data_IF_217306067005
#
_entry.id   IF_217306067005
#
_cell.length_a   1.000
_cell.length_b   1.000
_cell.length_c   1.000
_cell.angle_alpha   90.00
_cell.angle_beta   90.00
_cell.angle_gamma   90.00
#
_symmetry.space_group_name_H-M   'P 1'
#
loop_
_entity.id
_entity.type
_entity.pdbx_description
1 polymer ?
#
# COMPACT_ATOMS: atom_id res chain seq x y z
N UNK A 1 22.12 16.69 -1.69
CA UNK A 1 21.54 15.28 -1.84
C UNK A 1 21.67 14.73 -0.62
N UNK A 2 22.36 14.73 0.80
CA UNK A 2 21.99 13.83 1.92
C UNK A 2 20.72 14.27 2.24
N UNK A 3 20.07 16.11 2.34
CA UNK A 3 19.03 16.29 2.38
C UNK A 3 17.84 15.58 1.77
N UNK A 4 18.29 16.03 0.58
CA UNK A 4 16.90 15.01 -0.29
C UNK A 4 16.27 13.64 0.17
N UNK A 5 17.66 13.13 0.43
CA UNK A 5 17.75 11.46 0.80
C UNK A 5 16.61 11.48 1.88
N UNK A 6 17.52 12.37 2.85
CA UNK A 6 16.38 12.32 4.83
C UNK A 6 14.87 12.81 4.41
N UNK A 7 14.92 13.72 2.87
CA UNK A 7 13.52 13.51 2.69
C UNK A 7 12.41 12.74 2.17
N UNK A 8 13.54 11.98 1.25
CA UNK A 8 12.69 10.67 1.07
C UNK A 8 12.57 9.81 2.08
N UNK A 9 13.57 9.30 3.38
CA UNK A 9 12.90 8.48 4.62
C UNK A 9 11.66 9.09 4.72
N UNK A 10 11.51 10.97 4.77
CA UNK A 10 10.36 10.94 6.19
C UNK A 10 9.01 10.79 5.07
N UNK A 11 9.32 10.03 3.49
CA UNK A 11 8.46 8.87 2.75
C UNK A 11 7.70 8.15 3.52
N UNK A 12 9.14 7.37 3.85
CA UNK A 12 9.30 6.24 3.97
C UNK A 12 8.79 6.25 5.68
N UNK A 13 8.98 7.12 6.39
CA UNK A 13 8.37 7.35 7.82
C UNK A 13 6.97 7.23 8.11
N UNK A 14 6.34 8.46 6.78
CA UNK A 14 4.97 8.30 7.06
C UNK A 14 4.37 7.12 6.41
N UNK A 15 4.77 6.21 5.77
CA UNK A 15 3.87 4.63 5.48
C UNK A 15 4.11 4.27 6.86
N UNK A 16 5.39 4.11 7.19
CA UNK A 16 5.38 3.01 8.68
C UNK A 16 4.42 3.76 9.71
N UNK A 17 4.17 4.88 10.23
CA UNK A 17 4.10 5.89 11.13
C UNK A 17 2.72 5.49 10.94
N UNK A 18 1.93 5.39 9.34
CA UNK A 18 0.64 5.71 9.02
C UNK A 18 -0.02 3.79 9.80
N UNK A 19 0.90 3.49 9.31
CA UNK A 19 0.76 1.46 10.17
C UNK A 19 0.41 1.61 11.25
N UNK A 20 1.29 1.82 12.11
CA UNK A 20 1.17 2.33 13.40
C UNK A 20 0.06 2.42 13.63
N UNK A 21 -0.26 3.87 13.59
CA UNK A 21 -1.62 4.21 13.86
C UNK A 21 -2.64 3.84 13.31
N UNK A 22 -2.82 3.12 12.73
CA UNK A 22 -3.97 2.09 11.99
C UNK A 22 -4.14 1.10 12.99
N UNK A 23 -3.14 0.44 13.85
CA UNK A 23 -2.80 -0.47 14.65
C UNK A 23 -3.36 0.10 16.17
N UNK A 24 -3.06 1.30 16.30
CA UNK A 24 -3.29 1.53 17.48
C UNK A 24 -2.10 1.10 18.04
N UNK A 25 -1.04 1.43 17.84
CA UNK A 25 0.70 1.97 18.10
C UNK A 25 0.65 3.40 18.53
N UNK A 26 0.67 3.89 19.33
CA UNK A 26 1.08 5.30 19.38
C UNK A 26 2.14 5.67 19.53
N UNK A 27 3.33 4.66 20.12
CA UNK A 27 4.59 5.09 20.35
C UNK A 27 5.64 5.46 19.33
N UNK A 28 6.91 5.63 19.89
CA UNK A 28 8.12 5.52 18.28
C UNK A 28 8.90 4.37 18.83
N UNK A 29 8.96 3.84 19.85
CA UNK A 29 10.39 2.74 20.46
C UNK A 29 9.71 1.10 19.69
N UNK A 30 9.26 1.70 18.24
CA UNK A 30 9.25 0.45 17.36
C UNK A 30 10.45 0.03 16.24
N UNK A 31 11.14 -1.20 16.34
CA UNK A 31 12.38 -1.09 15.46
C UNK A 31 12.76 -0.89 14.08
N UNK A 32 11.25 -1.09 13.64
CA UNK A 32 11.38 0.01 12.00
C UNK A 32 10.88 1.63 12.07
N UNK A 33 10.17 1.72 13.46
CA UNK A 33 10.23 3.50 13.28
C UNK A 33 11.04 4.32 13.82
N UNK A 34 11.68 3.96 14.87
CA UNK A 34 12.54 4.86 15.63
C UNK A 34 13.92 4.86 15.21
N UNK A 35 14.83 4.58 13.86
CA UNK A 35 15.73 5.27 13.06
C UNK A 35 15.14 5.89 12.36
N UNK A 36 13.59 5.88 11.73
CA UNK A 36 13.13 6.88 10.61
C UNK A 36 12.79 7.73 11.82
N UNK A 37 12.18 8.29 12.66
CA UNK A 37 11.67 9.59 13.45
C UNK A 37 12.33 9.81 14.66
N UNK A 38 13.59 9.16 15.36
CA UNK A 38 14.08 9.52 16.13
C UNK A 38 14.81 10.59 16.31
N UNK A 39 15.47 11.21 15.29
CA UNK A 39 15.61 12.81 14.92
C UNK A 39 14.62 14.12 14.97
N UNK A 40 13.46 13.78 14.80
CA UNK A 40 11.78 14.61 14.45
C UNK A 40 11.76 15.14 16.16
N UNK A 41 11.66 16.30 16.38
CA UNK A 41 10.91 16.82 16.96
C UNK A 41 9.25 16.75 17.14
N UNK A 42 9.14 15.44 17.88
CA UNK A 42 7.50 14.64 17.65
C UNK A 42 6.78 14.76 18.99
N UNK A 43 5.80 14.98 19.08
CA UNK A 43 4.63 14.85 20.42
C UNK A 43 4.87 13.04 20.89
N UNK A 44 4.72 11.87 19.88
CA UNK A 44 5.11 11.01 20.15
C UNK A 44 6.43 10.42 20.59
N UNK A 45 7.74 11.14 20.34
CA UNK A 45 8.47 10.88 20.80
C UNK A 45 8.81 11.69 22.21
N UNK A 46 8.30 12.67 22.68
CA UNK A 46 8.55 13.22 24.01
C UNK A 46 7.52 11.95 24.89
N UNK A 47 6.65 11.55 24.62
CA UNK A 47 5.76 10.87 24.98
C UNK A 47 6.88 8.91 25.40
N UNK A 48 7.36 9.26 24.38
CA UNK A 48 8.14 7.59 24.44
C UNK A 48 9.12 7.93 25.48
N UNK A 49 9.98 8.62 25.05
CA UNK A 49 10.77 9.08 26.31
C UNK A 49 10.57 8.92 28.07
N UNK A 50 9.40 9.55 28.17
CA UNK A 50 9.19 9.88 29.35
C UNK A 50 8.14 8.42 29.95
N UNK A 51 7.99 7.69 29.53
CA UNK A 51 7.33 6.46 29.80
C UNK A 51 7.48 5.25 28.38
N UNK A 52 9.12 4.47 29.08
CA UNK A 52 9.54 3.64 27.94
C UNK A 52 8.94 2.13 28.49
N UNK A 53 8.55 1.63 29.55
CA UNK A 53 8.04 0.21 29.81
C UNK A 53 6.72 0.40 29.05
N UNK A 54 5.71 1.68 28.75
CA UNK A 54 4.57 1.16 28.76
C UNK A 54 4.74 1.59 27.00
N UNK A 55 5.65 1.86 25.99
CA UNK A 55 5.80 1.52 25.06
C UNK A 55 5.85 0.48 24.47
N UNK A 56 6.74 -0.83 25.27
CA UNK A 56 6.78 -2.04 24.37
C UNK A 56 5.48 -2.92 24.18
N UNK A 57 5.64 -3.74 23.21
CA UNK A 57 4.33 -4.23 22.88
C UNK A 57 4.08 -5.81 24.29
N UNK A 58 2.98 -5.53 25.17
CA UNK A 58 3.13 -6.42 26.09
C UNK A 58 2.31 -7.90 25.49
N UNK A 59 3.02 -8.83 25.51
CA UNK A 59 2.98 -10.60 25.24
C UNK A 59 1.44 -10.67 26.47
N UNK A 60 0.44 -10.95 25.54
CA UNK A 60 -1.01 -11.64 25.89
C UNK A 60 -1.36 -12.49 26.76
N UNK A 61 -1.68 -12.93 27.62
CA UNK A 61 -1.41 -14.26 28.06
C UNK A 61 -2.09 -15.37 27.72
N UNK A 62 -2.20 -16.37 27.19
CA UNK A 62 -2.53 -17.14 26.40
C UNK A 62 -3.93 -17.32 26.70
N UNK A 63 -4.37 -17.39 27.84
CA UNK A 63 -5.82 -17.43 28.27
C UNK A 63 -6.65 -16.48 27.32
N UNK A 64 -6.03 -14.81 27.62
CA UNK A 64 -6.48 -14.02 27.27
C UNK A 64 -6.49 -13.96 25.82
N UNK A 65 -5.69 -14.77 25.04
CA UNK A 65 -5.57 -14.83 23.10
C UNK A 65 -6.54 -15.68 22.89
N UNK A 66 -6.38 -16.90 23.66
CA UNK A 66 -7.93 -17.37 23.06
C UNK A 66 -9.31 -17.55 23.62
N UNK A 67 -8.91 -16.52 24.52
CA UNK A 67 -10.53 -16.06 25.05
C UNK A 67 -11.22 -14.52 23.80
N UNK A 68 -10.02 -14.17 23.29
CA UNK A 68 -10.11 -13.42 22.37
C UNK A 68 -10.48 -13.93 20.90
N UNK A 69 -9.44 -14.91 20.87
CA UNK A 69 -9.57 -15.51 19.25
C UNK A 69 -11.45 -16.26 19.55
N UNK A 70 -11.81 -16.82 20.65
CA UNK A 70 -13.65 -17.17 20.66
C UNK A 70 -14.43 -15.94 20.71
N UNK A 71 -13.75 -14.89 20.72
CA UNK A 71 -14.25 -13.87 20.35
C UNK A 71 -15.62 -13.66 21.79
N UNK A 72 -15.34 -13.83 22.83
CA UNK A 72 -16.07 -13.71 24.13
C UNK A 72 -15.32 -12.18 24.43
N UNK A 73 -16.38 -11.51 24.72
CA UNK A 73 -17.29 -9.73 24.67
C UNK A 73 -15.85 -9.20 25.59
N UNK A 74 -15.77 -10.31 26.74
CA UNK A 74 -14.87 -9.99 27.82
C UNK A 74 -13.77 -10.12 28.16
N UNK A 75 -12.82 -11.14 27.00
CA UNK A 75 -11.43 -11.04 27.03
C UNK A 75 -11.06 -10.46 25.51
N UNK A 76 -11.75 -9.68 25.17
CA UNK A 76 -11.16 -8.78 24.34
C UNK A 76 -10.63 -7.28 24.36
N UNK A 77 -9.12 -7.18 23.91
CA UNK A 77 -8.45 -6.22 24.55
C UNK A 77 -8.87 -4.37 24.16
N UNK A 78 -8.89 -3.40 24.69
CA UNK A 78 -9.46 -2.20 23.86
C UNK A 78 -8.09 -1.77 23.24
N UNK A 79 -8.26 -1.77 22.14
CA UNK A 79 -6.92 -1.37 21.45
C UNK A 79 -6.67 0.56 21.80
N UNK A 80 -7.33 1.19 21.76
CA UNK A 80 -6.89 2.64 22.61
C UNK A 80 -6.62 2.32 24.22
N UNK A 81 -6.42 1.42 24.75
CA UNK A 81 -5.96 1.04 25.87
C UNK A 81 -5.08 2.38 26.54
N UNK A 82 -3.30 2.02 25.18
CA UNK A 82 -2.59 2.54 25.22
C UNK A 82 -2.49 4.35 25.50
N UNK A 83 -3.45 4.48 24.24
CA UNK A 83 -3.59 5.92 24.29
C UNK A 83 -4.24 6.32 25.27
N UNK A 84 -5.30 5.85 26.08
CA UNK A 84 -5.95 6.32 27.28
C UNK A 84 -4.64 6.09 28.53
N UNK A 85 -3.51 5.79 28.27
CA UNK A 85 -3.06 5.63 29.34
C UNK A 85 -1.83 6.34 29.40
N UNK A 86 -1.54 7.15 28.58
CA UNK A 86 -0.67 7.86 28.17
C UNK A 86 -0.21 9.06 29.29
N UNK A 87 0.52 9.91 29.70
CA UNK A 87 0.70 11.06 30.57
C UNK A 87 0.52 12.19 29.86
N UNK A 88 1.13 12.22 28.39
CA UNK A 88 1.65 13.38 27.92
C UNK A 88 0.55 12.99 26.43
N UNK A 89 0.27 13.81 25.71
CA UNK A 89 -0.03 14.09 24.33
C UNK A 89 0.00 13.03 23.21
N UNK A 90 0.12 11.58 22.43
CA UNK A 90 1.07 11.48 21.60
C UNK A 90 0.46 11.93 20.41
N UNK A 91 -0.10 13.29 19.85
CA UNK A 91 0.05 13.62 18.72
C UNK A 91 -0.56 12.81 17.75
N UNK A 92 -0.09 13.29 16.28
CA UNK A 92 -0.84 12.70 15.11
C UNK A 92 0.89 12.04 14.72
N UNK A 93 1.19 11.47 14.85
CA UNK A 93 2.73 11.48 14.22
C UNK A 93 2.86 11.23 12.49
N UNK A 94 1.93 10.80 12.01
CA UNK A 94 1.90 10.67 10.48
C UNK A 94 1.71 12.14 9.67
N UNK A 95 1.01 13.06 10.50
CA UNK A 95 0.70 14.05 10.39
C UNK A 95 1.84 15.38 10.44
N UNK A 96 2.63 14.74 11.70
CA UNK A 96 3.74 15.90 12.46
C UNK A 96 4.70 15.58 11.46
N UNK A 97 5.09 14.31 10.40
CA UNK A 97 5.83 14.24 9.15
C UNK A 97 5.65 15.05 7.77
N UNK A 98 4.26 14.79 7.95
CA UNK A 98 3.75 15.43 6.68
C UNK A 98 4.16 16.86 7.09
N UNK A 99 3.71 17.51 8.06
CA UNK A 99 4.42 19.11 8.43
C UNK A 99 6.15 19.49 8.16
N UNK A 100 6.73 18.49 8.28
CA UNK A 100 8.05 18.43 8.13
C UNK A 100 8.48 17.99 6.86
N UNK A 101 7.51 17.72 6.31
CA UNK A 101 7.76 17.05 4.28
C UNK A 101 7.48 18.56 3.99
N UNK A 102 6.40 19.06 4.49
CA UNK A 102 6.11 20.83 3.96
C UNK A 102 7.00 21.30 3.93
N UNK A 103 7.51 21.35 5.15
CA UNK A 103 8.42 22.52 5.15
C UNK A 103 9.91 22.41 4.45
N UNK A 104 10.52 21.31 4.13
CA UNK A 104 11.18 21.11 3.16
C UNK A 104 10.87 21.29 1.73
N UNK A 105 9.87 21.17 1.24
CA UNK A 105 9.03 21.72 0.01
C UNK A 105 9.34 23.68 -0.30
N UNK A 106 9.00 23.67 0.91
CA UNK A 106 8.75 25.42 1.13
C UNK A 106 10.39 25.72 1.24
N UNK A 107 11.53 25.14 1.65
CA UNK A 107 12.85 25.13 1.69
C UNK A 107 13.32 25.06 0.11
N UNK A 108 13.00 24.30 -0.73
CA UNK A 108 13.27 23.67 -1.99
C UNK A 108 12.77 24.71 -2.84
N UNK A 109 11.22 25.26 -2.82
CA UNK A 109 10.66 26.30 -3.53
C UNK A 109 11.87 28.02 -2.63
N UNK A 110 12.37 28.25 -1.80
CA UNK A 110 13.02 29.46 -1.33
C UNK A 110 14.38 29.45 -2.15
N UNK A 111 14.65 28.38 -2.22
CA UNK A 111 16.49 28.09 -2.76
C UNK A 111 15.85 28.12 -4.34
N UNK A 112 14.81 28.75 -4.78
CA UNK A 112 14.77 28.66 -6.42
C UNK A 112 14.83 27.09 -6.73
N UNK A 113 14.99 25.86 -6.41
CA UNK A 113 15.01 24.50 -7.01
C UNK A 113 14.39 24.22 -7.95
N UNK A 114 13.39 24.49 -7.40
CA UNK A 114 11.59 24.65 -8.23
C UNK A 114 11.03 25.79 -8.53
N UNK A 115 11.64 26.66 -10.13
CA UNK A 115 11.87 27.86 -10.49
C UNK A 115 10.23 27.85 -11.42
N UNK A 116 9.77 26.61 -11.70
CA UNK A 116 8.80 26.53 -12.38
C UNK A 116 7.29 26.60 -11.50
N UNK A 117 6.86 27.43 -11.19
CA UNK A 117 5.57 27.87 -10.55
C UNK A 117 4.68 26.61 -10.63
N UNK A 118 4.39 25.21 -11.75
CA UNK A 118 3.41 24.53 -11.97
C UNK A 118 4.19 23.44 -11.11
N UNK A 119 5.45 22.92 -11.04
CA UNK A 119 6.33 22.00 -10.00
C UNK A 119 5.99 21.78 -9.06
N UNK A 120 6.28 23.31 -7.92
CA UNK A 120 5.30 24.07 -6.68
C UNK A 120 3.93 23.62 -6.05
N UNK A 121 2.84 23.63 -7.24
CA UNK A 121 1.45 23.01 -7.44
C UNK A 121 1.53 21.59 -6.94
N UNK A 122 2.33 21.19 -7.90
CA UNK A 122 2.03 19.74 -8.02
C UNK A 122 2.79 18.63 -6.65
N UNK A 123 4.14 19.74 -6.12
CA UNK A 123 4.71 19.00 -4.78
C UNK A 123 3.31 19.23 -4.16
N UNK A 124 3.01 20.16 -3.88
CA UNK A 124 2.22 20.57 -2.92
C UNK A 124 1.03 19.48 -2.77
N UNK A 125 -0.27 19.37 -4.43
CA UNK A 125 -0.88 18.60 -4.04
C UNK A 125 -0.50 16.78 -4.33
N UNK A 126 0.74 16.42 -3.80
CA UNK A 126 1.08 15.15 -3.88
C UNK A 126 1.37 15.20 -2.49
N UNK A 127 1.74 15.99 -1.20
CA UNK A 127 1.73 16.23 0.02
C UNK A 127 0.25 15.98 0.30
N UNK A 128 -0.60 16.98 -0.23
CA UNK A 128 -2.31 16.82 0.25
C UNK A 128 -3.08 15.45 -0.06
N UNK A 129 -2.60 14.63 -1.31
CA UNK A 129 -2.99 13.09 -1.22
C UNK A 129 -2.45 12.55 -0.16
N UNK A 130 -1.12 12.44 0.37
CA UNK A 130 -0.77 11.80 1.36
C UNK A 130 -1.48 11.93 2.69
N UNK A 131 -2.22 13.42 2.81
CA UNK A 131 -3.31 13.64 3.83
C UNK A 131 -4.11 13.16 3.23
N UNK A 132 -4.78 12.92 2.53
CA UNK A 132 -6.01 12.62 2.25
C UNK A 132 -6.09 10.90 2.30
N UNK A 133 -5.01 10.53 2.49
CA UNK A 133 -5.23 9.30 2.28
C UNK A 133 -4.96 8.80 3.99
N UNK A 134 -4.03 10.23 4.86
CA UNK A 134 -4.09 9.81 6.07
C UNK A 134 -5.82 9.83 6.95
N UNK A 135 -6.00 10.96 6.38
CA UNK A 135 -7.77 11.25 6.67
C UNK A 135 -8.55 9.65 6.35
N UNK A 136 -8.34 9.42 5.32
CA UNK A 136 -9.37 8.08 4.82
C UNK A 136 -9.20 6.89 5.15
N UNK A 137 -8.30 6.78 5.63
CA UNK A 137 -7.80 5.35 6.23
C UNK A 137 -8.17 5.70 8.03
N UNK A 138 -8.32 6.97 8.45
CA UNK A 138 -8.69 7.53 9.93
C UNK A 138 -9.85 7.11 9.76
N UNK A 139 -10.84 7.43 8.81
CA UNK A 139 -12.00 7.51 8.38
C UNK A 139 -12.60 5.77 8.85
N UNK A 140 -12.06 4.90 7.44
CA UNK A 140 -11.87 3.65 7.97
C UNK A 140 -12.15 3.15 9.15
N UNK A 141 -11.55 3.36 9.94
CA UNK A 141 -10.51 2.79 11.50
C UNK A 141 -11.96 3.59 12.51
N UNK A 142 -12.02 5.04 11.89
CA UNK A 142 -12.93 5.58 12.98
C UNK A 142 -14.58 5.41 12.80
N UNK A 143 -14.65 4.67 11.56
CA UNK A 143 -16.24 4.50 11.28
C UNK A 143 -16.62 2.79 11.96
N UNK A 144 -16.57 2.14 13.15
CA UNK A 144 -16.55 0.76 12.85
C UNK A 144 -18.10 0.50 12.78
N UNK A 145 -18.60 -0.27 13.08
CA UNK A 145 -19.70 -0.81 13.49
C UNK A 145 -19.63 -0.86 15.02
N UNK A 146 -21.59 -0.32 15.66
CA UNK A 146 -21.62 0.13 16.95
C UNK A 146 -20.83 -0.71 17.82
N UNK A 147 -20.48 -0.91 18.77
CA UNK A 147 -19.78 -2.13 19.19
C UNK A 147 -20.51 -2.61 20.17
N UNK A 148 -21.99 -2.20 20.24
CA UNK A 148 -22.91 -3.00 21.38
C UNK A 148 -23.66 -4.06 20.21
N UNK A 149 -23.45 -3.59 18.53
CA UNK A 149 -24.36 -4.35 17.91
C UNK A 149 -22.90 -6.08 17.59
N UNK A 150 -21.85 -5.29 17.31
CA UNK A 150 -21.31 -6.64 17.36
C UNK A 150 -20.67 -8.14 18.80
N UNK A 151 -20.79 -6.91 19.95
CA UNK A 151 -21.28 -7.51 21.37
C UNK A 151 -22.65 -8.70 21.05
N UNK A 152 -23.77 -8.07 21.17
CA UNK A 152 -24.82 -8.55 20.57
C UNK A 152 -25.00 -9.84 19.55
N UNK A 153 -24.42 -9.61 18.73
CA UNK A 153 -24.34 -10.51 17.58
C UNK A 153 -23.79 -11.80 18.00
N UNK A 154 -22.81 -11.46 18.84
CA UNK A 154 -21.73 -12.57 19.61
C UNK A 154 -22.37 -13.54 20.51
N UNK A 155 -22.78 -12.82 21.74
CA UNK A 155 -24.25 -13.14 22.30
C UNK A 155 -25.08 -13.62 21.93
N UNK A 156 -25.93 -13.19 21.22
CA UNK A 156 -27.25 -14.42 20.63
C UNK A 156 -26.31 -15.72 20.15
N UNK A 157 -25.59 -15.58 19.51
CA UNK A 157 -24.77 -16.34 18.47
C UNK A 157 -24.44 -17.98 19.91
N UNK A 158 -23.89 -17.47 20.54
CA UNK A 158 -23.17 -18.25 21.62
C UNK A 158 -24.76 -18.77 21.97
N UNK A 159 -25.26 -18.32 22.53
CA UNK A 159 -26.56 -18.61 22.67
C UNK A 159 -27.89 -19.44 22.08
N UNK A 160 -27.56 -18.96 20.93
CA UNK A 160 -28.28 -20.21 20.02
C UNK A 160 -27.57 -21.55 20.04
N UNK A 161 -26.38 -21.62 19.63
CA UNK A 161 -25.61 -22.81 19.70
C UNK A 161 -25.59 -23.55 20.70
N UNK A 162 -25.77 -22.81 21.68
CA UNK A 162 -26.03 -23.93 23.01
C UNK A 162 -27.21 -24.47 23.52
N UNK A 163 -28.19 -23.79 22.52
CA UNK A 163 -29.77 -24.07 22.92
C UNK A 163 -30.02 -25.13 21.75
N UNK A 164 -29.25 -25.07 20.80
CA UNK A 164 -29.62 -25.52 19.10
C UNK A 164 -29.45 -27.17 20.00
N UNK A 165 -28.95 -27.75 20.59
CA UNK A 165 -29.02 -29.72 20.71
C UNK A 165 -30.37 -29.29 21.39
N UNK A 166 -30.83 -28.82 22.04
CA UNK A 166 -31.95 -29.34 23.00
C UNK A 166 -33.46 -28.93 22.27
N UNK A 167 -33.22 -28.00 21.16
CA UNK A 167 -33.90 -28.26 19.91
C UNK A 167 -34.28 -29.16 19.14
N UNK A 168 -33.12 -30.10 18.62
CA UNK A 168 -33.12 -31.00 17.79
C UNK A 168 -33.48 -32.41 18.59
N UNK A 169 -32.85 -32.45 20.05
CA UNK A 169 -32.84 -33.67 20.33
C UNK A 169 -34.23 -34.61 20.26
N UNK A 170 -35.25 -33.95 19.94
CA UNK A 170 -36.89 -34.79 19.96
C UNK A 170 -36.59 -35.63 18.64
N UNK A 171 -36.37 -35.20 17.71
CA UNK A 171 -36.04 -35.43 16.35
C UNK A 171 -35.05 -36.21 15.72
N UNK A 172 -33.73 -36.04 16.29
CA UNK A 172 -32.48 -36.69 15.73
C UNK A 172 -32.15 -37.65 16.78
N UNK A 173 -32.04 -37.20 18.08
CA UNK A 173 -31.97 -38.46 18.82
C UNK A 173 -30.07 -38.32 19.15
N UNK A 174 -29.65 -39.81 18.99
CA UNK A 174 -28.35 -39.80 18.25
C UNK A 174 -27.80 -38.78 17.63
N UNK A 175 -28.07 -38.76 16.23
CA UNK A 175 -28.19 -37.82 15.47
C UNK A 175 -27.60 -36.23 15.89
N UNK A 176 -28.21 -35.86 16.83
CA UNK A 176 -28.63 -34.79 17.51
C UNK A 176 -27.02 -33.75 17.40
N UNK A 177 -25.82 -35.43 18.34
CA UNK A 177 -24.44 -34.82 18.76
C UNK A 177 -24.06 -34.09 17.16
N UNK A 178 -23.45 -34.79 16.44
CA UNK A 178 -22.62 -34.80 14.60
C UNK A 178 -23.71 -33.78 14.39
N UNK A 179 -25.07 -33.45 14.41
CA UNK A 179 -25.70 -32.37 13.64
C UNK A 179 -25.40 -31.00 14.10
N UNK A 180 -25.60 -30.61 15.42
CA UNK A 180 -25.24 -29.86 16.29
C UNK A 180 -23.88 -29.25 16.36
N UNK A 181 -22.81 -30.09 16.13
CA UNK A 181 -21.40 -30.25 16.02
C UNK A 181 -20.93 -29.03 14.68
N UNK A 182 -21.92 -30.02 13.33
CA UNK A 182 -21.98 -29.34 11.99
C UNK A 182 -22.24 -28.18 12.20
N UNK A 183 -23.53 -27.60 12.51
CA UNK A 183 -24.23 -26.45 12.73
C UNK A 183 -23.33 -25.39 13.08
N UNK A 184 -22.96 -25.69 14.40
CA UNK A 184 -21.95 -24.93 15.37
C UNK A 184 -20.84 -24.45 14.52
N UNK A 185 -20.26 -25.05 13.88
CA UNK A 185 -19.01 -25.12 13.27
C UNK A 185 -19.41 -24.29 11.61
N UNK A 186 -20.43 -24.04 11.31
CA UNK A 186 -20.82 -23.14 9.83
C UNK A 186 -21.27 -22.00 10.98
N UNK A 187 -22.37 -21.80 11.88
CA UNK A 187 -22.69 -20.52 12.56
C UNK A 187 -21.20 -19.62 12.90
N UNK A 188 -20.73 -20.36 13.98
CA UNK A 188 -19.43 -19.69 14.69
C UNK A 188 -18.55 -19.46 13.34
N UNK A 189 -18.21 -20.54 12.45
CA UNK A 189 -17.28 -19.83 11.46
C UNK A 189 -17.99 -18.76 10.59
N UNK A 190 -19.20 -18.39 10.11
CA UNK A 190 -19.70 -17.17 9.78
C UNK A 190 -19.21 -15.77 10.85
N UNK A 191 -19.69 -16.60 12.14
CA UNK A 191 -19.30 -14.97 13.17
C UNK A 191 -17.70 -15.13 12.99
N UNK A 192 -16.92 -15.40 13.09
CA UNK A 192 -15.36 -15.49 12.86
C UNK A 192 -14.84 -14.81 11.71
N UNK A 193 -15.18 -14.96 10.67
CA UNK A 193 -14.96 -14.46 9.22
C UNK A 193 -15.16 -13.22 9.72
N UNK A 194 -16.49 -13.07 10.13
CA UNK A 194 -17.64 -11.76 9.92
C UNK A 194 -16.76 -10.47 10.71
N UNK A 195 -16.10 -11.17 11.62
CA UNK A 195 -15.42 -10.29 12.48
C UNK A 195 -13.46 -10.11 12.20
N UNK A 196 -13.06 -10.59 11.43
CA UNK A 196 -11.44 -10.58 10.79
C UNK A 196 -11.98 -9.57 9.38
N UNK A 197 -13.20 -9.75 8.81
CA UNK A 197 -13.24 -8.88 7.72
C UNK A 197 -13.87 -7.15 8.37
N UNK A 198 -14.11 -7.25 9.96
CA UNK A 198 -14.39 -5.89 10.20
C UNK A 198 -13.04 -5.28 10.41
N UNK A 199 -12.01 -5.53 10.92
CA UNK A 199 -10.82 -4.85 11.24
C UNK A 199 -9.60 -5.03 9.85
N UNK A 200 -9.55 -4.72 8.91
CA UNK A 200 -8.40 -4.78 8.09
C UNK A 200 -7.08 -4.74 7.71
N UNK A 201 -7.05 -3.67 9.02
CA UNK A 201 -5.41 -3.02 9.24
C UNK A 201 -4.99 -4.00 10.32
N UNK A 202 -5.49 -5.19 11.11
CA UNK A 202 -4.92 -5.85 12.52
C UNK A 202 -3.61 -6.43 12.31
N UNK A 203 -3.38 -7.74 12.80
CA UNK A 203 -2.29 -8.70 12.62
C UNK A 203 -3.00 -10.32 12.06
N UNK A 204 -3.97 -10.37 11.84
CA UNK A 204 -4.20 -11.53 11.39
C UNK A 204 -3.84 -12.18 10.03
N UNK A 205 -4.22 -13.10 9.76
CA UNK A 205 -3.35 -13.90 9.12
C UNK A 205 -3.96 -13.54 7.66
N UNK A 206 -5.39 -12.81 7.43
CA UNK A 206 -6.55 -12.67 6.46
C UNK A 206 -6.84 -10.09 6.30
N UNK A 207 -5.32 -9.92 7.09
CA UNK A 207 -5.60 -8.82 7.13
C UNK A 207 -4.59 -8.15 5.90
N UNK A 208 -4.69 -7.07 5.78
CA UNK A 208 -3.89 -6.62 4.84
C UNK A 208 -2.12 -6.51 4.81
N UNK A 209 -1.57 -6.83 4.58
CA UNK A 209 -0.14 -7.09 4.64
C UNK A 209 0.58 -6.00 4.64
N UNK A 210 0.36 -5.32 5.84
CA UNK A 210 1.01 -3.63 5.75
C UNK A 210 2.38 -3.14 6.06
N UNK A 211 3.03 -4.13 6.62
CA UNK A 211 4.73 -4.81 6.34
C UNK A 211 5.34 -4.97 5.29
N UNK A 212 4.59 -5.88 3.89
CA UNK A 212 4.96 -5.91 2.40
C UNK A 212 4.78 -4.27 1.93
N UNK A 213 3.68 -3.97 2.16
CA UNK A 213 3.62 -2.49 1.65
C UNK A 213 4.35 -1.44 1.67
N UNK A 214 4.68 -1.15 2.93
CA UNK A 214 6.16 -0.56 3.61
C UNK A 214 7.09 -0.44 3.08
N UNK A 215 7.45 -2.10 3.20
CA UNK A 215 8.61 -2.52 2.53
C UNK A 215 8.82 -2.66 1.30
N UNK A 216 8.07 -2.46 0.26
CA UNK A 216 7.79 -2.16 -0.78
C UNK A 216 7.81 -0.46 -1.17
N UNK A 217 7.47 0.19 -0.71
CA UNK A 217 7.67 1.47 -0.89
C UNK A 217 9.26 2.18 -0.34
N UNK A 218 9.73 1.26 0.81
CA UNK A 218 11.17 1.70 0.95
C UNK A 218 12.06 1.07 0.05
N UNK A 219 11.95 -0.07 -0.67
CA UNK A 219 12.79 -0.67 -1.63
C UNK A 219 12.46 0.25 -3.22
N UNK A 220 11.49 0.75 -3.26
CA UNK A 220 11.36 1.60 -4.42
C UNK A 220 12.11 2.81 -4.57
N UNK A 221 11.75 3.11 -3.33
CA UNK A 221 12.15 4.43 -3.15
C UNK A 221 13.38 5.01 -2.90
N UNK A 222 14.57 3.56 -2.59
CA UNK A 222 15.96 2.97 -2.65
C UNK A 222 16.15 2.86 -3.64
N UNK A 223 15.43 2.28 -4.73
CA UNK A 223 16.22 1.88 -6.71
C UNK A 223 15.81 3.81 -6.88
N UNK A 224 14.68 4.42 -6.69
CA UNK A 224 14.79 5.61 -7.45
C UNK A 224 15.92 6.40 -6.47
N UNK A 225 16.29 6.85 -5.65
CA UNK A 225 17.32 7.56 -4.88
C UNK A 225 19.25 7.02 -5.44
N UNK A 226 18.91 5.45 -5.72
CA UNK A 226 20.40 5.01 -6.17
C UNK A 226 20.49 5.35 -7.62
N UNK A 227 19.68 6.19 -8.90
CA UNK A 227 19.66 6.83 -9.88
C UNK A 227 19.39 8.49 -9.88
N UNK A 228 20.90 9.07 -10.17
CA UNK A 228 20.64 10.29 -10.59
C UNK A 228 19.59 10.77 -11.30
N UNK A 229 18.83 11.74 -11.42
CA UNK A 229 18.23 12.24 -12.82
C UNK A 229 18.98 12.04 -13.98
N UNK A 230 18.33 10.98 -14.50
CA UNK A 230 18.65 11.67 -16.52
C UNK A 230 18.59 12.13 -16.78
N UNK A 231 19.96 11.98 -17.56
CA UNK A 231 19.69 13.46 -19.02
C UNK A 231 19.36 12.81 -19.98
N UNK A 232 18.62 13.35 -20.95
CA UNK A 232 17.83 13.74 -22.57
C UNK A 232 19.39 12.76 -22.97
N UNK A 233 20.17 13.34 -23.32
CA UNK A 233 21.52 12.58 -23.75
C UNK A 233 21.99 11.65 -23.40
N UNK A 234 22.04 10.70 -22.04
CA UNK A 234 22.17 9.97 -21.39
C UNK A 234 21.39 8.25 -21.81
N UNK A 235 20.36 8.89 -22.40
CA UNK A 235 19.21 7.52 -22.78
C UNK A 235 18.41 7.75 -24.08
N UNK A 236 18.57 8.68 -24.43
CA UNK A 236 17.55 8.61 -25.68
C UNK A 236 18.80 9.08 -26.69
N UNK A 237 19.86 9.47 -26.66
CA UNK A 237 20.60 9.66 -27.64
C UNK A 237 21.58 8.56 -27.58
N UNK A 238 21.49 7.81 -26.72
CA UNK A 238 22.26 6.27 -26.96
C UNK A 238 22.02 5.11 -28.31
N UNK A 239 22.83 4.42 -28.94
CA UNK A 239 22.67 3.73 -30.07
C UNK A 239 21.80 2.23 -29.63
N UNK A 240 21.88 2.32 -28.28
CA UNK A 240 20.90 0.82 -28.50
C UNK A 240 19.71 1.30 -27.85
N UNK A 241 19.36 2.73 -28.04
CA UNK A 241 17.91 3.45 -28.23
C UNK A 241 17.27 3.19 -29.33
N UNK A 242 16.25 1.96 -29.73
CA UNK A 242 16.17 1.70 -30.89
C UNK A 242 14.71 2.42 -31.08
N UNK A 243 14.34 3.26 -31.80
CA UNK A 243 13.30 4.43 -31.74
C UNK A 243 11.97 3.84 -32.69
N UNK A 244 12.27 3.35 -33.21
CA UNK A 244 11.33 2.41 -34.10
C UNK A 244 10.99 1.09 -34.10
N UNK A 245 11.74 0.67 -32.51
CA UNK A 245 11.17 -1.15 -32.51
C UNK A 245 9.97 -1.51 -32.27
N UNK A 246 9.45 -2.28 -32.97
CA UNK A 246 10.41 -3.43 -33.30
C UNK A 246 10.77 -3.79 -35.23
N UNK A 247 9.83 -2.57 -35.66
CA UNK A 247 10.49 -2.18 -36.91
C UNK A 247 11.83 -2.06 -37.52
N UNK A 248 12.08 -1.40 -36.77
CA UNK A 248 13.68 -0.85 -36.86
C UNK A 248 15.11 -1.14 -35.64
N UNK A 249 16.27 -2.11 -36.09
CA UNK A 249 17.10 -1.91 -35.39
C UNK A 249 17.77 -0.73 -35.04
N UNK A 250 17.40 0.27 -36.16
CA UNK A 250 18.34 1.29 -36.25
C UNK A 250 18.25 2.63 -34.49
N UNK A 251 19.24 2.64 -34.44
CA UNK A 251 19.51 3.92 -32.81
C UNK A 251 18.96 5.24 -33.45
N UNK A 252 18.71 5.99 -31.98
CA UNK A 252 18.57 6.96 -32.11
C UNK A 252 19.29 8.07 -33.30
N UNK A 253 20.73 8.07 -33.72
CA UNK A 253 21.62 8.54 -34.33
C UNK A 253 21.49 8.63 -35.41
N UNK A 254 20.75 7.67 -36.08
CA UNK A 254 20.80 7.29 -37.60
C UNK A 254 18.84 8.10 -37.65
N UNK A 255 18.16 7.91 -37.06
CA UNK A 255 16.66 8.50 -37.34
C UNK A 255 16.95 10.06 -37.36
N UNK A 256 17.98 10.33 -36.40
CA UNK A 256 17.64 12.12 -36.12
C UNK A 256 18.68 12.57 -37.51
N UNK A 257 19.38 11.69 -37.95
CA UNK A 257 19.88 11.73 -39.74
C UNK A 257 18.93 12.04 -40.84
N UNK A 258 17.88 10.87 -40.32
CA UNK A 258 16.91 10.63 -41.59
C UNK A 258 15.94 11.90 -41.40
N UNK A 259 15.79 12.39 -40.85
CA UNK A 259 14.75 13.53 -40.25
C UNK A 259 13.61 13.36 -40.49
N UNK A 260 12.47 13.92 -39.76
CA UNK A 260 10.91 14.00 -38.93
C UNK A 260 10.21 13.36 -40.18
N UNK A 261 10.22 14.05 -41.90
CA UNK A 261 9.50 13.24 -42.77
C UNK A 261 9.46 11.46 -43.14
N UNK A 262 10.94 11.03 -42.98
CA UNK A 262 11.11 9.61 -42.71
C UNK A 262 10.79 8.79 -41.13
N UNK A 263 10.69 9.86 -40.39
CA UNK A 263 10.23 8.85 -39.00
C UNK A 263 9.00 8.72 -39.06
N UNK A 264 8.09 9.86 -39.19
CA UNK A 264 6.66 9.84 -39.49
C UNK A 264 6.01 9.14 -40.86
N UNK A 265 6.62 8.95 -41.60
CA UNK A 265 6.04 7.31 -42.31
C UNK A 265 6.49 6.22 -41.71
N UNK A 266 7.99 6.14 -41.08
CA UNK A 266 7.97 4.65 -40.53
C UNK A 266 7.07 4.85 -38.86
N UNK A 267 6.70 5.56 -38.84
CA UNK A 267 5.45 5.64 -37.24
C UNK A 267 4.02 5.47 -38.19
N UNK A 268 4.23 5.78 -39.58
CA UNK A 268 2.38 5.30 -39.93
C UNK A 268 2.67 3.96 -40.16
N UNK A 269 3.86 3.47 -40.96
CA UNK A 269 3.93 2.08 -41.09
C UNK A 269 3.97 1.40 -39.90
N UNK A 270 4.52 1.43 -38.60
CA UNK A 270 4.25 0.86 -38.12
C UNK A 270 3.34 0.55 -37.36
N UNK A 271 1.99 1.62 -37.43
CA UNK A 271 0.45 1.98 -36.92
C UNK A 271 -0.29 1.16 -37.98
N UNK A 272 0.17 0.93 -39.55
CA UNK A 272 -0.15 -0.26 -40.19
C UNK A 272 -0.53 -1.73 -40.13
N UNK A 273 0.95 -2.27 -39.81
CA UNK A 273 1.61 -3.37 -39.38
C UNK A 273 1.26 -3.83 -37.87
N UNK A 274 1.13 -3.01 -36.87
CA UNK A 274 0.59 -2.95 -35.57
C UNK A 274 -1.31 -3.78 -35.81
N UNK A 275 -1.93 -2.93 -37.21
CA UNK A 275 -3.30 -3.07 -37.01
C UNK A 275 -3.40 -4.47 -37.64
N UNK A 276 -2.22 -4.80 -38.65
CA UNK A 276 -2.79 -6.36 -39.49
C UNK A 276 -2.61 -7.28 -38.27
N UNK A 277 -1.26 -6.83 -37.63
CA UNK A 277 -1.06 -8.07 -36.22
C UNK A 277 -2.20 -8.60 -35.41
N UNK A 278 -3.04 -7.34 -35.06
CA UNK A 278 -4.07 -7.36 -34.31
C UNK A 278 -5.45 -8.47 -34.90
N UNK A 279 -5.52 -8.35 -36.33
CA UNK A 279 -6.79 -8.86 -36.66
C UNK A 279 -6.33 -10.62 -37.04
N UNK A 280 -7.65 -11.36 -36.51
CA UNK A 280 -7.57 -12.87 -36.55
C UNK A 280 -7.55 -13.65 -37.50
N UNK A 281 -6.73 -14.09 -37.67
CA UNK A 281 -5.94 -15.24 -39.14
C UNK A 281 -6.75 -15.84 -39.50
N UNK A 282 -6.98 -14.70 -40.89
CA UNK A 282 -7.66 -15.74 -41.91
C UNK A 282 -6.68 -15.49 -43.30
N UNK A 283 -6.03 -16.77 -43.25
CA UNK A 283 -5.50 -17.29 -44.54
C UNK A 283 -4.10 -16.14 -44.97
N UNK A 284 -3.54 -15.42 -44.51
CA UNK A 284 -2.48 -14.94 -44.66
C UNK A 284 -1.04 -15.35 -44.12
N UNK A 285 -1.04 -16.05 -43.13
CA UNK A 285 0.07 -16.14 -42.65
C UNK A 285 1.69 -16.15 -43.46
N UNK A 286 1.91 -16.71 -44.73
CA UNK A 286 3.24 -16.40 -45.46
C UNK A 286 3.01 -15.18 -45.89
N UNK A 287 2.14 -14.67 -46.42
CA UNK A 287 2.43 -12.97 -46.63
C UNK A 287 2.40 -12.32 -45.81
N UNK A 288 1.86 -12.13 -44.82
CA UNK A 288 2.54 -11.01 -43.55
C UNK A 288 3.74 -11.43 -43.19
N UNK A 289 4.66 -12.61 -43.58
CA UNK A 289 6.29 -12.81 -43.00
C UNK A 289 6.72 -11.90 -44.37
N UNK A 290 7.04 -12.03 -45.04
CA UNK A 290 7.05 -11.33 -46.34
C UNK A 290 7.11 -10.10 -46.23
N UNK A 291 5.88 -9.18 -46.08
CA UNK A 291 5.87 -8.18 -46.03
C UNK A 291 6.23 -7.32 -44.63
N UNK A 292 6.15 -7.86 -43.56
CA UNK A 292 7.13 -7.72 -42.65
C UNK A 292 8.50 -7.58 -43.06
N UNK A 293 9.10 -8.21 -43.14
CA UNK A 293 10.54 -8.75 -44.15
C UNK A 293 10.89 -7.44 -44.86
N UNK A 294 10.07 -7.20 -45.96
CA UNK A 294 9.65 -6.04 -46.79
C UNK A 294 10.32 -4.39 -46.50
N UNK A 295 8.42 -4.61 -45.37
CA UNK A 295 8.77 -3.28 -44.61
C UNK A 295 9.93 -2.77 -43.75
N UNK A 296 10.44 -3.87 -43.01
CA UNK A 296 11.76 -4.18 -41.81
C UNK A 296 12.65 -3.88 -42.58
N UNK A 297 13.52 -4.19 -44.21
CA UNK A 297 14.18 -3.54 -44.85
C UNK A 297 14.16 -1.92 -45.41
N UNK A 298 12.88 -1.84 -46.02
CA UNK A 298 12.96 -0.90 -46.44
C UNK A 298 12.90 0.23 -45.69
N UNK A 299 12.73 0.20 -44.36
CA UNK A 299 13.12 1.30 -43.64
C UNK A 299 14.25 0.85 -42.95
N UNK A 300 15.09 0.07 -42.91
CA UNK A 300 16.35 0.12 -42.50
C UNK A 300 17.96 0.30 -43.65
N UNK A 301 17.31 0.33 -45.02
CA UNK A 301 18.01 0.14 -46.26
C UNK A 301 18.02 1.83 -46.60
N UNK A 302 17.70 2.64 -45.85
CA UNK A 302 17.51 4.62 -46.57
C UNK A 302 17.92 4.94 -45.42
#
# INVERSE_FOLDING_TARGET
MVVSFTAMNLVVAFAVALKHKLRNEPYTNYEDLEDLVGHLDTLALHATFETPVTALPRQHSKLKATGEYLGISFAASNPRKAIKRAVRPLGNLPLEILGYMASYVDEIIENGQLAIPMQQTLAYNNLAVLNDVLCGTERVITTPLPIAYSIAISQITWVYVFLLPFQLYSTLRWITIPATVAAGYIILGLLFIGREVENPFGQDVNDLPMELYCAQIASELDVIASKRKAMNSEWIETIDNKVLWPLSQSGWNTWMQRGESKLREGLKAKTELGYEDRQPESKAGTEKREVRSDATTAVDSV
#
